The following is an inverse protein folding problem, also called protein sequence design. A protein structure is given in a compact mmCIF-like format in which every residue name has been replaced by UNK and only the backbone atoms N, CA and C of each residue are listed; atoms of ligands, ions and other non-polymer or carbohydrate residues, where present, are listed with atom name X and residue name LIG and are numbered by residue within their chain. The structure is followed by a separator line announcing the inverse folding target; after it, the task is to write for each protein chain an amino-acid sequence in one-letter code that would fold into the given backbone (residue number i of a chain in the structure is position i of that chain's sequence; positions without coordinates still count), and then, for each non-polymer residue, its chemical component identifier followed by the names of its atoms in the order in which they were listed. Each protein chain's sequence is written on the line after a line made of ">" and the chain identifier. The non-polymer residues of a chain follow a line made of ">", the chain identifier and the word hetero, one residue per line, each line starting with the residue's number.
data_IF_798100955316
#
_entry.id   IF_798100955316
#
_cell.length_a   1.000
_cell.length_b   1.000
_cell.length_c   1.000
_cell.angle_alpha   90.00
_cell.angle_beta   90.00
_cell.angle_gamma   90.00
#
_symmetry.space_group_name_H-M   'P 1'
#
loop_
_entity.id
_entity.type
_entity.pdbx_description
1 polymer ?
#
# COMPACT_ATOMS: atom_id res chain seq x y z
N UNK A 1 -16.13 1.40 -14.08
CA UNK A 1 -15.73 2.55 -14.66
C UNK A 1 -15.90 3.53 -13.29
N UNK A 2 -14.31 4.04 -13.07
CA UNK A 2 -13.94 5.02 -12.30
C UNK A 2 -14.91 6.47 -12.80
N UNK A 3 -15.14 7.34 -11.95
CA UNK A 3 -15.83 8.60 -12.27
C UNK A 3 -14.88 9.36 -12.93
N UNK A 4 -15.51 10.05 -13.96
CA UNK A 4 -14.53 10.94 -15.13
C UNK A 4 -13.26 11.63 -13.89
N UNK A 5 -12.33 11.44 -13.82
CA UNK A 5 -11.01 11.83 -13.19
C UNK A 5 -10.64 13.75 -13.53
N UNK A 6 -11.64 14.22 -12.24
CA UNK A 6 -11.17 15.73 -12.09
C UNK A 6 -9.75 15.67 -11.96
N UNK A 7 -9.15 16.24 -12.30
CA UNK A 7 -7.73 16.12 -12.39
C UNK A 7 -7.06 15.78 -10.48
N UNK A 8 -7.11 15.15 -10.20
CA UNK A 8 -6.66 15.83 -8.53
C UNK A 8 -5.38 15.64 -8.56
N UNK A 9 -5.29 16.91 -7.79
CA UNK A 9 -3.50 17.43 -7.52
C UNK A 9 -2.58 16.21 -6.45
N UNK A 10 -1.04 15.96 -7.40
CA UNK A 10 -0.74 15.08 -6.41
C UNK A 10 0.18 15.62 -5.04
N UNK A 11 -0.36 14.43 -3.84
CA UNK A 11 0.02 14.48 -2.63
C UNK A 11 1.17 13.80 -2.20
N UNK A 12 1.66 14.74 -1.26
CA UNK A 12 3.09 14.35 -0.58
C UNK A 12 2.90 12.89 0.12
N UNK A 13 3.71 11.96 0.29
CA UNK A 13 3.95 10.92 1.61
C UNK A 13 3.83 11.62 2.92
N UNK A 14 4.64 12.41 3.15
CA UNK A 14 5.31 13.45 4.27
C UNK A 14 3.44 13.98 5.16
N UNK A 15 3.07 15.03 3.98
CA UNK A 15 1.75 15.70 4.14
C UNK A 15 0.36 14.51 5.09
N UNK A 16 0.66 13.36 4.40
CA UNK A 16 -0.10 12.39 4.97
C UNK A 16 0.10 11.50 6.60
N UNK A 17 1.89 12.14 6.92
CA UNK A 17 1.89 11.86 7.95
C UNK A 17 1.92 13.30 9.21
N UNK A 18 2.27 14.13 8.35
CA UNK A 18 2.17 15.63 9.24
C UNK A 18 0.82 15.93 9.67
N UNK A 19 0.07 15.14 9.59
CA UNK A 19 -1.32 15.17 9.84
C UNK A 19 -1.59 15.02 11.24
N UNK A 20 -3.04 15.09 11.81
CA UNK A 20 -2.75 14.23 13.32
C UNK A 20 -3.31 13.45 13.43
N UNK A 21 -3.08 12.23 12.59
CA UNK A 21 -2.60 10.75 12.10
C UNK A 21 -1.59 9.99 12.83
N UNK A 22 -0.47 10.39 12.45
CA UNK A 22 0.78 10.35 13.93
C UNK A 22 0.26 10.48 15.15
N UNK A 23 -0.61 11.55 15.63
CA UNK A 23 -1.16 11.25 17.67
C UNK A 23 -2.45 10.26 17.30
N UNK A 24 -3.23 9.52 16.11
CA UNK A 24 -3.76 8.65 16.58
C UNK A 24 -3.46 7.55 15.94
N UNK A 25 -2.47 6.96 14.95
CA UNK A 25 -2.04 6.11 14.46
C UNK A 25 -0.19 6.04 15.05
N UNK A 26 -0.31 6.32 15.42
CA UNK A 26 1.45 6.83 15.75
C UNK A 26 1.83 5.51 16.53
N UNK A 27 1.10 5.25 17.61
CA UNK A 27 1.72 3.71 18.36
C UNK A 27 1.23 2.56 17.71
N UNK A 28 0.49 2.68 16.54
CA UNK A 28 0.14 1.26 15.59
C UNK A 28 1.23 1.58 14.37
N UNK A 29 1.98 2.72 14.26
CA UNK A 29 2.73 2.69 13.07
C UNK A 29 4.03 2.56 13.71
N UNK A 30 4.28 2.51 14.96
CA UNK A 30 5.36 2.26 15.66
C UNK A 30 5.69 0.97 15.49
N UNK A 31 4.50 0.38 16.07
CA UNK A 31 4.52 -1.19 15.69
C UNK A 31 4.84 -1.68 14.36
N UNK A 32 3.62 -0.99 13.25
CA UNK A 32 4.14 -1.56 12.23
C UNK A 32 6.09 -1.43 11.77
N UNK A 33 6.26 -0.22 11.91
CA UNK A 33 7.60 -0.56 11.67
C UNK A 33 8.73 -1.24 12.42
N UNK A 34 8.24 -1.56 13.66
CA UNK A 34 9.20 -3.00 14.35
C UNK A 34 8.68 -4.07 13.72
N UNK A 35 7.27 -4.45 13.29
CA UNK A 35 7.01 -5.45 12.53
C UNK A 35 7.96 -5.46 11.52
N UNK A 36 8.25 -4.97 10.53
CA UNK A 36 8.66 -4.57 8.88
C UNK A 36 10.15 -4.76 9.47
N UNK A 37 10.68 -4.20 10.26
CA UNK A 37 12.36 -4.62 10.57
C UNK A 37 12.58 -5.74 10.68
N UNK A 38 11.68 -6.46 12.19
CA UNK A 38 11.54 -7.39 12.25
C UNK A 38 11.87 -8.82 11.32
N UNK A 39 10.74 -8.53 10.26
CA UNK A 39 10.54 -9.33 9.01
C UNK A 39 11.96 -9.34 8.08
N UNK A 40 13.15 -8.17 8.43
CA UNK A 40 14.18 -7.50 7.28
C UNK A 40 15.29 -8.01 8.35
N UNK A 41 15.49 -9.92 8.38
CA UNK A 41 16.58 -10.22 8.47
C UNK A 41 16.94 -11.57 7.68
N UNK A 42 17.57 -11.48 6.54
CA UNK A 42 17.75 -11.86 5.89
C UNK A 42 18.96 -13.33 5.76
N UNK A 43 19.61 -12.29 7.03
CA UNK A 43 20.86 -13.77 7.47
C UNK A 43 22.54 -12.55 6.49
N UNK A 44 22.07 -11.69 5.51
CA UNK A 44 22.69 -11.64 4.52
C UNK A 44 22.99 -9.84 5.01
N UNK A 45 23.62 -9.08 5.66
CA UNK A 45 23.49 -7.85 5.98
C UNK A 45 23.33 -6.64 5.01
N UNK A 46 24.28 -7.07 3.70
CA UNK A 46 24.00 -6.26 2.22
C UNK A 46 22.52 -6.43 1.94
N UNK A 47 21.83 -7.37 1.97
CA UNK A 47 20.53 -7.25 1.60
C UNK A 47 19.56 -6.80 2.93
N UNK A 48 20.25 -7.00 3.85
CA UNK A 48 19.10 -6.38 5.32
C UNK A 48 19.09 -4.87 4.75
N UNK A 49 20.25 -3.74 4.47
CA UNK A 49 20.65 -2.63 4.65
C UNK A 49 19.88 -1.96 3.37
N UNK A 50 20.14 -2.82 2.40
CA UNK A 50 19.30 -2.54 0.72
C UNK A 50 17.93 -2.86 1.14
N UNK A 51 17.40 -3.43 1.53
CA UNK A 51 15.77 -3.10 2.33
C UNK A 51 15.30 -2.39 3.33
N UNK A 52 16.08 -1.52 3.84
CA UNK A 52 16.17 -0.96 5.09
C UNK A 52 16.21 0.07 4.10
N UNK A 53 16.85 1.11 3.38
CA UNK A 53 17.12 1.95 2.36
C UNK A 53 16.03 2.31 1.77
N UNK A 54 15.36 1.58 1.06
CA UNK A 54 13.95 1.31 0.28
C UNK A 54 12.79 1.10 0.78
N UNK A 55 12.49 1.00 2.06
CA UNK A 55 11.66 1.21 2.59
C UNK A 55 11.12 2.72 2.71
N UNK A 56 10.10 2.95 2.69
CA UNK A 56 9.20 3.93 2.74
C UNK A 56 9.06 4.38 4.14
N UNK A 57 9.30 5.77 4.46
CA UNK A 57 9.62 5.90 5.56
C UNK A 57 8.36 6.35 6.37
N UNK A 58 7.43 6.41 5.73
CA UNK A 58 6.34 7.39 5.93
C UNK A 58 5.21 6.41 6.51
N UNK A 59 5.05 4.70 5.47
CA UNK A 59 3.86 3.89 5.68
C UNK A 59 2.61 4.25 5.09
N UNK A 60 2.76 4.79 3.97
CA UNK A 60 0.98 5.51 3.36
C UNK A 60 0.08 4.47 2.93
N UNK A 61 0.56 2.99 3.19
CA UNK A 61 -0.49 1.93 2.70
C UNK A 61 -0.68 1.42 3.75
N UNK A 62 -0.13 1.48 4.89
CA UNK A 62 -0.18 1.13 6.59
C UNK A 62 -1.18 1.61 7.05
N UNK A 63 -1.27 3.13 6.81
CA UNK A 63 -1.57 4.37 7.05
C UNK A 63 -3.11 4.20 6.91
N UNK A 64 -3.54 3.45 5.85
CA UNK A 64 -5.01 3.11 5.09
C UNK A 64 -5.26 2.08 5.73
N UNK A 65 -4.44 0.71 6.07
CA UNK A 65 -5.19 -0.30 6.79
C UNK A 65 -5.67 -0.13 7.83
N UNK A 66 -4.62 0.56 8.74
CA UNK A 66 -4.95 1.26 10.16
C UNK A 66 -6.00 1.74 10.61
N UNK A 67 -6.38 2.87 9.44
CA UNK A 67 -7.81 4.11 9.66
C UNK A 67 -8.70 2.89 9.17
N UNK A 68 -8.63 1.99 8.16
CA UNK A 68 -9.63 1.48 7.92
C UNK A 68 -10.43 0.43 9.25
N UNK A 69 -9.49 0.06 9.64
CA UNK A 69 -9.79 -1.39 11.05
C UNK A 69 -10.48 -0.69 12.21
N UNK A 70 -10.20 0.82 11.96
CA UNK A 70 -10.77 1.74 12.93
C UNK A 70 -12.07 1.77 12.99
N UNK A 71 -12.71 1.29 11.86
CA UNK A 71 -14.40 1.23 11.61
C UNK A 71 -15.01 -0.14 12.05
N UNK A 72 -14.40 -1.17 12.89
CA UNK A 72 -14.47 -2.49 13.20
C UNK A 72 -13.83 -2.64 14.46
N UNK A 73 -13.75 -3.93 15.27
CA UNK A 73 -13.18 -4.70 15.60
C UNK A 73 -12.13 -5.57 15.37
N UNK A 74 -10.90 -5.44 15.93
CA UNK A 74 -9.53 -6.30 15.59
C UNK A 74 -8.44 -6.03 16.85
N UNK A 75 -8.05 -7.17 16.78
CA UNK A 75 -6.79 -7.13 17.71
C UNK A 75 -5.79 -5.80 17.21
N UNK A 76 -5.00 -5.40 18.12
CA UNK A 76 -3.52 -4.80 17.59
C UNK A 76 -2.47 -5.46 16.44
N UNK A 77 -2.10 -6.84 17.03
CA UNK A 77 -1.63 -7.75 16.06
C UNK A 77 -2.11 -7.97 15.04
N UNK A 78 -3.35 -8.26 14.64
CA UNK A 78 -3.63 -8.29 13.67
C UNK A 78 -3.82 -7.46 12.47
N UNK A 79 -3.93 -6.10 13.26
CA UNK A 79 -4.03 -4.96 12.12
C UNK A 79 -2.72 -4.23 11.70
N UNK A 80 -1.65 -4.96 12.76
CA UNK A 80 -0.24 -4.61 12.72
C UNK A 80 0.30 -5.24 11.92
N UNK A 81 -0.04 -6.57 11.68
CA UNK A 81 0.18 -7.41 10.81
C UNK A 81 -0.10 -7.40 9.31
N UNK A 82 -1.07 -7.10 9.42
CA UNK A 82 -1.75 -6.92 7.91
C UNK A 82 -0.92 -5.10 7.17
N UNK A 83 -1.18 -4.28 8.05
CA UNK A 83 -0.72 -3.27 7.92
C UNK A 83 1.09 -3.50 7.45
N UNK A 84 1.91 -4.14 7.97
CA UNK A 84 3.21 -4.89 7.06
C UNK A 84 2.97 -5.45 6.48
N UNK A 85 2.40 -6.19 6.01
CA UNK A 85 2.04 -7.36 4.63
C UNK A 85 2.29 -6.42 3.90
N UNK A 86 1.53 -5.25 3.86
CA UNK A 86 0.91 -4.47 2.65
C UNK A 86 2.35 -4.09 1.91
N UNK A 87 3.06 -3.17 3.32
CA UNK A 87 4.29 -2.33 3.01
C UNK A 87 5.43 -3.28 2.54
N UNK A 88 5.30 -4.66 3.23
CA UNK A 88 6.34 -5.45 2.59
C UNK A 88 6.38 -5.99 1.16
N UNK A 89 4.93 -6.23 0.57
CA UNK A 89 4.45 -6.23 -0.33
C UNK A 89 4.38 -4.96 -1.07
N UNK A 90 4.69 -4.11 -1.09
CA UNK A 90 5.30 -2.80 -2.21
C UNK A 90 6.58 -2.88 -1.98
N UNK A 91 7.30 -3.03 -0.41
CA UNK A 91 8.67 -3.19 -1.24
C UNK A 91 9.06 -4.44 -2.05
N UNK A 92 9.04 -5.31 -2.10
CA UNK A 92 8.87 -6.75 -2.52
C UNK A 92 8.72 -6.00 -4.91
N UNK A 93 7.55 -5.51 -4.59
CA UNK A 93 7.08 -4.82 -6.16
C UNK A 93 8.52 -4.00 -6.41
N UNK A 94 8.87 -2.98 -5.84
CA UNK A 94 9.82 -2.17 -5.53
C UNK A 94 11.05 -2.65 -6.12
N UNK A 95 11.82 -3.64 -5.52
CA UNK A 95 12.92 -4.49 -5.72
C UNK A 95 12.70 -4.81 -6.85
N UNK A 96 11.80 -5.84 -6.88
CA UNK A 96 11.57 -6.28 -8.81
C UNK A 96 11.22 -5.07 -9.71
N UNK A 97 11.39 -3.71 -9.43
CA UNK A 97 11.35 -2.78 -10.24
C UNK A 97 12.68 -2.45 -10.67
N UNK A 98 13.77 -2.76 -9.93
CA UNK A 98 14.97 -1.74 -10.16
C UNK A 98 15.85 -3.18 -11.37
N UNK A 99 15.05 -3.70 -11.51
CA UNK A 99 15.35 -4.63 -12.67
C UNK A 99 15.34 -3.32 -14.16
N UNK A 100 16.40 -3.47 -14.41
CA UNK A 100 16.08 -2.30 -15.98
C UNK A 100 15.42 -2.92 -16.77
N UNK A 101 14.25 -2.01 -17.55
CA UNK A 101 13.42 -1.94 -18.59
C UNK A 101 14.83 -1.71 -19.68
N UNK A 102 14.29 -2.67 -20.94
CA UNK A 102 15.04 -2.14 -22.36
C UNK A 102 15.93 -3.70 -22.97
N UNK A 103 16.93 -2.64 -23.50
CA UNK A 103 18.03 -3.59 -23.99
C UNK A 103 18.75 -3.94 -22.81
N UNK A 104 19.02 -4.86 -22.44
CA UNK A 104 20.07 -5.40 -21.45
C UNK A 104 21.15 -5.78 -21.88
N UNK A 105 22.35 -5.17 -21.83
CA UNK A 105 23.85 -5.83 -22.28
C UNK A 105 23.94 -7.03 -21.04
N UNK A 106 24.00 -7.82 -21.37
CA UNK A 106 24.21 -8.92 -19.98
C UNK A 106 25.44 -9.62 -20.06
N UNK A 107 25.94 -8.51 -19.10
CA UNK A 107 27.27 -9.00 -18.67
C UNK A 107 27.27 -9.81 -17.17
N UNK A 108 28.37 -10.39 -16.52
CA UNK A 108 28.28 -11.17 -15.46
C UNK A 108 28.02 -10.59 -13.77
N UNK A 109 28.22 -8.99 -14.06
CA UNK A 109 27.79 -7.77 -13.24
C UNK A 109 26.33 -7.80 -13.00
N UNK A 110 25.28 -7.54 -14.26
CA UNK A 110 24.18 -6.93 -14.80
C UNK A 110 23.02 -8.57 -14.82
N UNK A 111 24.01 -9.53 -14.84
CA UNK A 111 23.62 -10.86 -14.04
C UNK A 111 23.54 -11.47 -12.71
N UNK A 112 24.78 -10.78 -11.98
CA UNK A 112 24.16 -11.40 -10.59
C UNK A 112 23.41 -10.39 -10.14
N UNK A 113 23.66 -9.00 -10.82
CA UNK A 113 22.24 -8.13 -9.90
C UNK A 113 20.84 -8.10 -10.43
N UNK A 114 20.22 -8.82 -11.59
CA UNK A 114 19.27 -9.26 -12.28
C UNK A 114 18.92 -10.31 -11.16
N UNK A 115 19.64 -11.75 -11.17
CA UNK A 115 19.73 -12.59 -10.12
C UNK A 115 18.79 -12.27 -8.66
N UNK A 116 20.36 -11.11 -7.91
CA UNK A 116 19.54 -10.72 -6.96
C UNK A 116 18.16 -10.17 -6.51
N UNK A 117 18.11 -9.04 -7.20
CA UNK A 117 16.57 -8.40 -7.45
C UNK A 117 15.26 -9.42 -7.46
N UNK A 118 15.64 -10.27 -8.53
CA UNK A 118 14.10 -11.30 -7.92
C UNK A 118 14.32 -12.44 -7.12
N UNK A 119 15.14 -13.29 -6.57
CA UNK A 119 15.46 -13.45 -5.27
C UNK A 119 15.16 -12.64 -4.21
N UNK A 120 15.71 -11.24 -3.76
CA UNK A 120 15.68 -10.21 -2.85
C UNK A 120 13.83 -10.04 -2.94
N UNK A 121 13.45 -9.74 -3.98
CA UNK A 121 11.93 -9.63 -4.31
C UNK A 121 11.16 -10.74 -3.43
N UNK A 122 11.39 -12.07 -3.97
CA UNK A 122 11.00 -13.00 -3.63
C UNK A 122 11.13 -13.42 -2.11
N UNK A 123 12.41 -12.65 -1.45
CA UNK A 123 12.12 -13.19 -0.06
C UNK A 123 11.09 -11.93 0.66
N UNK A 124 11.14 -10.64 -0.45
CA UNK A 124 10.55 -10.03 0.63
C UNK A 124 9.06 -10.11 0.37
N UNK A 125 8.37 -11.10 -0.27
CA UNK A 125 7.22 -11.46 -0.83
C UNK A 125 6.90 -12.30 -0.01
N UNK A 126 7.56 -13.66 0.24
CA UNK A 126 7.43 -14.69 1.20
C UNK A 126 6.86 -13.92 2.70
N UNK A 127 8.28 -13.05 3.38
CA UNK A 127 7.68 -12.15 4.35
C UNK A 127 6.41 -11.52 4.33
N UNK A 128 5.90 -11.08 3.13
CA UNK A 128 4.87 -10.28 3.34
C UNK A 128 3.38 -11.40 3.29
N UNK A 129 3.30 -12.32 2.60
CA UNK A 129 2.24 -13.46 2.65
C UNK A 129 3.01 -13.97 3.99
N UNK A 130 4.16 -14.32 4.86
CA UNK A 130 3.62 -14.41 6.21
C UNK A 130 2.78 -13.69 7.05
N UNK A 131 3.07 -12.44 6.88
CA UNK A 131 2.62 -11.38 7.50
C UNK A 131 1.20 -11.58 7.11
N UNK A 132 0.85 -11.21 6.04
CA UNK A 132 -0.79 -11.50 5.59
C UNK A 132 -1.43 -13.02 6.25
N UNK A 133 -0.82 -13.96 6.34
CA UNK A 133 -0.83 -15.06 6.87
C UNK A 133 -1.34 -15.24 8.70
N UNK A 134 -0.66 -14.06 9.34
CA UNK A 134 -0.49 -13.96 10.41
C UNK A 134 -2.09 -13.51 11.00
N UNK A 135 -2.94 -12.56 9.96
CA UNK A 135 -4.54 -12.00 10.60
C UNK A 135 -5.47 -13.34 10.81
N UNK A 136 -4.57 -14.60 10.37
CA UNK A 136 -5.90 -15.48 10.31
C UNK A 136 -7.03 -15.21 9.85
N UNK A 137 -7.35 -14.65 8.85
CA UNK A 137 -8.67 -14.57 7.69
C UNK A 137 -8.18 -14.92 6.28
N UNK A 138 -8.77 -15.66 5.78
CA UNK A 138 -8.65 -16.85 4.69
C UNK A 138 -9.24 -15.35 3.70
N UNK A 139 -10.31 -14.51 3.87
CA UNK A 139 -10.74 -13.45 2.94
C UNK A 139 -9.42 -12.41 2.75
N UNK A 140 -8.79 -12.32 4.17
CA UNK A 140 -7.79 -10.89 4.01
C UNK A 140 -6.61 -12.03 2.92
N UNK A 141 -5.98 -12.66 3.27
CA UNK A 141 -5.42 -13.64 2.44
C UNK A 141 -5.67 -13.61 0.96
N UNK A 142 -6.80 -14.10 0.51
CA UNK A 142 -7.71 -14.23 -0.82
C UNK A 142 -7.10 -12.83 -1.82
N UNK A 143 -7.74 -11.44 -0.55
CA UNK A 143 -7.78 -10.18 -1.41
C UNK A 143 -6.16 -9.34 -1.10
N UNK A 144 -4.96 -10.00 -0.58
CA UNK A 144 -3.74 -9.65 -0.91
C UNK A 144 -3.35 -10.72 -2.23
N UNK A 145 -3.56 -11.94 -2.25
CA UNK A 145 -3.31 -12.52 -3.62
C UNK A 145 -4.03 -11.64 -4.91
N UNK A 146 -4.99 -11.63 -4.81
CA UNK A 146 -5.85 -10.84 -5.55
C UNK A 146 -5.27 -9.69 -6.15
N UNK A 147 -4.59 -8.83 -5.14
CA UNK A 147 -3.61 -7.46 -5.30
C UNK A 147 -2.33 -7.96 -6.04
N UNK A 148 -1.97 -9.15 -5.78
CA UNK A 148 -0.15 -9.72 -6.46
C UNK A 148 -0.82 -10.19 -7.49
N UNK A 149 -1.77 -10.88 -7.67
CA UNK A 149 -2.04 -11.04 -9.09
C UNK A 149 -2.15 -10.01 -9.76
N UNK A 150 -3.13 -9.09 -9.74
CA UNK A 150 -3.26 -7.43 -10.60
C UNK A 150 -1.88 -7.13 -10.66
N UNK A 151 -0.92 -6.77 -9.84
CA UNK A 151 0.37 -6.33 -10.21
C UNK A 151 1.38 -6.85 -10.99
N UNK A 152 1.19 -8.60 -10.81
CA UNK A 152 2.25 -9.61 -11.62
C UNK A 152 1.79 -9.09 -13.28
N UNK A 153 0.60 -9.24 -13.23
CA UNK A 153 -0.77 -9.35 -14.75
C UNK A 153 0.02 -7.39 -15.19
N UNK A 154 -0.52 -6.72 -14.48
CA UNK A 154 0.00 -5.18 -15.30
C UNK A 154 1.50 -5.34 -15.45
N UNK A 155 2.42 -5.78 -14.79
CA UNK A 155 3.74 -6.04 -14.73
C UNK A 155 4.28 -6.68 -16.12
N UNK A 156 3.85 -7.44 -16.18
CA UNK A 156 3.65 -8.74 -17.82
C UNK A 156 3.38 -7.78 -18.68
N UNK A 157 2.18 -7.59 -18.26
CA UNK A 157 1.81 -6.89 -19.92
C UNK A 157 2.60 -5.63 -20.00
N UNK A 158 2.89 -5.10 -19.09
CA UNK A 158 3.71 -3.86 -19.83
C UNK A 158 4.75 -3.98 -20.20
N UNK A 159 5.73 -5.41 -19.92
CA UNK A 159 6.76 -5.83 -20.70
C UNK A 159 6.53 -6.38 -21.67
N UNK A 160 5.11 -6.97 -21.97
CA UNK A 160 5.54 -7.68 -23.23
C UNK A 160 5.04 -6.54 -24.79
N UNK A 161 3.66 -5.61 -24.18
CA UNK A 161 2.60 -4.93 -24.92
C UNK A 161 2.91 -3.28 -25.12
N UNK A 162 4.07 -2.94 -24.30
CA UNK A 162 4.14 -1.30 -24.29
C UNK A 162 3.29 -0.61 -23.48
N UNK A 163 3.18 1.04 -23.42
CA UNK A 163 3.30 0.94 -22.11
C UNK A 163 2.19 1.98 -20.82
N UNK A 164 0.85 1.46 -21.51
CA UNK A 164 -0.01 1.95 -20.97
C UNK A 164 -0.33 1.60 -20.35
N UNK A 165 -0.55 0.92 -18.73
CA UNK A 165 -0.98 0.51 -17.81
C UNK A 165 -1.92 0.94 -17.97
N UNK A 166 -3.35 0.04 -17.34
CA UNK A 166 -4.72 0.40 -17.32
C UNK A 166 -4.76 0.91 -15.45
N UNK A 167 -4.13 1.06 -14.68
CA UNK A 167 -3.77 1.31 -13.08
C UNK A 167 -2.05 1.64 -13.10
N UNK A 168 -1.73 2.78 -11.84
CA UNK A 168 -0.90 2.15 -11.02
C UNK A 168 -0.96 1.19 -10.33
N UNK A 169 0.55 0.50 -9.48
CA UNK A 169 0.61 -0.57 -8.56
C UNK A 169 0.39 0.25 -7.86
N UNK A 170 0.37 1.36 -7.00
CA UNK A 170 0.10 2.22 -5.84
C UNK A 170 -1.16 2.15 -5.83
N UNK A 171 -2.71 2.43 -6.82
CA UNK A 171 -3.48 2.69 -6.99
C UNK A 171 -4.35 0.91 -6.24
N UNK A 172 -3.54 0.36 -6.92
CA UNK A 172 -3.68 -1.30 -6.90
C UNK A 172 -3.36 -1.58 -5.17
N UNK A 173 -2.37 -1.30 -4.72
CA UNK A 173 -1.49 -1.51 -3.28
C UNK A 173 -2.55 -0.43 -2.59
N UNK A 174 -2.77 0.56 -2.45
CA UNK A 174 -4.03 1.16 -1.50
C UNK A 174 -5.53 0.49 -1.51
N UNK A 175 -5.71 0.10 -2.74
CA UNK A 175 -7.41 -0.68 -3.06
C UNK A 175 -7.15 -1.93 -2.19
N UNK A 176 -6.44 -2.66 -2.17
CA UNK A 176 -5.96 -4.14 -1.51
C UNK A 176 -5.90 -3.27 0.18
N UNK A 177 -5.22 -2.58 0.82
CA UNK A 177 -4.88 -2.18 2.05
C UNK A 177 -6.27 -1.79 2.68
N UNK A 178 -7.41 -1.03 1.72
CA UNK A 178 -8.59 -0.66 2.30
C UNK A 178 -9.51 -1.69 2.29
N UNK A 179 -9.56 -2.65 1.27
CA UNK A 179 -10.40 -3.96 1.13
C UNK A 179 -10.10 -4.90 2.08
N UNK A 180 -8.23 -5.06 2.36
CA UNK A 180 -8.10 -6.48 3.46
C UNK A 180 -8.29 -5.64 4.87
N UNK A 181 -7.80 -4.51 5.03
CA UNK A 181 -8.30 -3.86 6.39
C UNK A 181 -10.17 -3.87 6.86
N UNK A 182 -11.04 -3.62 5.91
CA UNK A 182 -12.52 -3.64 5.57
C UNK A 182 -13.12 -5.16 6.13
N UNK A 183 -12.15 -6.39 5.47
CA UNK A 183 -12.54 -7.80 5.19
C UNK A 183 -12.01 -8.36 6.60
N UNK A 184 -10.71 -7.37 7.21
CA UNK A 184 -10.34 -7.77 8.62
C UNK A 184 -11.23 -7.62 9.71
N UNK A 185 -11.63 -6.24 9.90
CA UNK A 185 -12.93 -6.13 10.13
C UNK A 185 -14.66 -6.52 10.02
N UNK A 186 -14.65 -7.37 8.98
CA UNK A 186 -15.81 -7.68 8.90
C UNK A 186 -16.96 -6.54 8.09
N UNK A 187 -16.19 -5.51 7.76
CA UNK A 187 -17.77 -4.61 7.08
C UNK A 187 -17.96 -5.23 5.79
N UNK A 188 -19.40 -4.69 5.59
CA UNK A 188 -20.55 -4.83 4.29
C UNK A 188 -19.87 -4.63 3.09
N UNK A 189 -19.99 -5.56 2.29
CA UNK A 189 -19.61 -5.58 0.67
C UNK A 189 -19.92 -3.84 0.37
N UNK A 190 -20.92 -3.25 0.33
CA UNK A 190 -20.96 -2.12 -0.15
C UNK A 190 -20.13 -0.86 0.64
N UNK A 191 -19.43 -1.11 1.85
CA UNK A 191 -18.85 -0.56 2.67
C UNK A 191 -17.04 -0.22 1.88
N UNK A 192 -16.89 -2.01 1.71
CA UNK A 192 -15.77 -2.08 1.21
C UNK A 192 -15.51 -1.76 -0.27
N UNK A 193 -16.53 -2.13 -1.06
CA UNK A 193 -16.41 -1.26 -2.57
C UNK A 193 -15.80 0.36 -2.22
N UNK A 194 -16.60 1.00 -1.85
CA UNK A 194 -16.73 2.45 -1.39
C UNK A 194 -15.15 2.77 -1.12
N UNK A 195 -14.43 2.42 0.06
CA UNK A 195 -13.15 2.59 0.62
C UNK A 195 -12.45 2.09 -0.45
N UNK A 196 -12.65 0.94 -0.78
CA UNK A 196 -11.40 0.03 -2.09
C UNK A 196 -11.07 1.26 -3.28
N UNK A 197 -12.29 1.98 -3.60
CA UNK A 197 -12.20 2.87 -4.59
C UNK A 197 -11.51 4.23 -4.53
N UNK A 198 -11.94 4.67 -3.12
CA UNK A 198 -11.44 5.85 -2.28
C UNK A 198 -10.03 5.46 -2.21
N UNK A 199 -9.22 4.44 -1.60
CA UNK A 199 -8.62 4.50 -1.06
C UNK A 199 -7.26 4.65 -3.10
N UNK A 200 -8.12 3.26 -3.68
CA UNK A 200 -7.34 3.77 -5.31
C UNK A 200 -7.07 4.48 -5.63
N UNK A 201 -8.11 6.07 -6.15
CA UNK A 201 -7.77 7.30 -6.02
C UNK A 201 -6.88 7.75 -5.58
N UNK A 202 -6.83 7.73 -3.97
CA UNK A 202 -6.13 8.47 -3.67
C UNK A 202 -4.71 8.17 -3.73
N UNK A 203 -4.17 6.72 -3.53
CA UNK A 203 -3.32 5.87 -4.36
C UNK A 203 -2.14 6.64 -6.09
N UNK A 204 -3.52 6.62 -6.66
CA UNK A 204 -3.32 7.47 -8.00
C UNK A 204 -2.43 8.79 -7.88
N UNK A 205 -2.71 9.52 -7.00
CA UNK A 205 -2.22 11.05 -6.82
C UNK A 205 -0.76 10.97 -5.58
N UNK A 206 -1.72 9.78 -4.99
CA UNK A 206 0.39 10.32 -4.27
C UNK A 206 1.48 10.21 -4.49
N UNK A 207 2.07 11.09 -4.07
CA UNK A 207 3.60 11.24 -5.25
C UNK A 207 4.81 12.40 -4.21
N UNK A 208 5.98 12.73 -4.21
CA UNK A 208 6.62 12.91 -3.58
C UNK A 208 6.58 14.71 -3.85
N UNK A 209 5.40 14.94 -4.26
CA UNK A 209 4.99 16.74 -4.14
C UNK A 209 4.54 17.52 -2.99
N UNK A 210 4.55 18.63 -3.26
CA UNK A 210 4.04 18.88 -2.27
C UNK A 210 2.45 19.92 -1.23
N UNK A 211 1.30 19.05 -2.38
CA UNK A 211 0.21 19.24 -1.59
C UNK A 211 -0.27 18.78 -0.70
N UNK A 212 -1.27 19.42 0.08
CA UNK A 212 -1.80 19.00 1.57
C UNK A 212 -2.95 17.92 1.81
N UNK A 213 -2.49 17.51 3.08
CA UNK A 213 -3.10 16.45 3.27
C UNK A 213 -5.17 16.86 3.06
N UNK A 214 -4.92 18.25 3.58
CA UNK A 214 -6.35 18.89 3.28
C UNK A 214 -7.10 18.83 2.44
N UNK A 215 -6.39 19.50 1.02
CA UNK A 215 -6.40 18.90 -0.47
C UNK A 215 -7.14 17.60 -0.26
N UNK A 216 -6.25 16.67 -0.25
CA UNK A 216 -6.34 15.41 -0.61
C UNK A 216 -8.26 14.99 -0.58
N UNK A 217 -8.10 15.34 1.02
CA UNK A 217 -9.21 14.47 1.44
C UNK A 217 -10.79 15.53 1.31
N UNK A 218 -10.50 16.85 0.87
CA UNK A 218 -11.33 17.64 0.26
C UNK A 218 -11.86 17.10 -1.33
N UNK A 219 -10.77 16.71 -1.79
CA UNK A 219 -11.47 16.42 -3.30
C UNK A 219 -11.47 14.45 -2.92
N UNK A 220 -11.20 13.58 -2.54
CA UNK A 220 -12.03 12.19 -1.84
C UNK A 220 -13.38 12.55 -1.38
N UNK A 221 -13.30 13.64 -0.44
CA UNK A 221 -14.77 14.09 -0.17
C UNK A 221 -16.03 14.56 -1.90
N UNK A 222 -15.34 15.24 -2.31
CA UNK A 222 -16.32 15.54 -3.68
C UNK A 222 -16.53 14.08 -4.42
N UNK A 223 -15.54 13.11 -4.07
CA UNK A 223 -15.50 11.97 -4.92
C UNK A 223 -16.46 10.47 -4.48
N UNK A 224 -16.43 10.91 -2.87
CA UNK A 224 -17.60 10.33 -2.58
C UNK A 224 -18.34 11.00 -1.70
N UNK A 225 -19.14 12.14 -2.27
CA UNK A 225 -20.25 12.53 -2.00
C UNK A 225 -21.86 12.17 -2.08
N UNK A 226 -21.59 11.21 -3.22
CA UNK A 226 -22.79 10.81 -3.33
C UNK A 226 -22.71 9.02 -2.98
N UNK A 227 -21.50 8.56 -2.15
CA UNK A 227 -21.48 7.44 -1.64
C UNK A 227 -21.81 6.93 0.10
N UNK A 228 -23.06 7.78 0.28
CA UNK A 228 -23.60 7.73 1.82
C UNK A 228 -22.55 6.66 2.57
N UNK A 229 -22.03 5.68 2.03
CA UNK A 229 -21.53 4.25 2.46
C UNK A 229 -20.30 4.83 3.05
N UNK A 230 -19.30 5.46 1.88
CA UNK A 230 -17.79 6.18 2.03
C UNK A 230 -17.98 7.26 3.90
N UNK A 231 -18.81 7.70 3.71
CA UNK A 231 -19.51 8.97 5.08
C UNK A 231 -18.78 8.52 6.63
N UNK A 232 -18.87 7.31 6.55
CA UNK A 232 -17.90 6.61 8.11
C UNK A 232 -16.42 7.31 7.74
N UNK A 233 -15.41 6.58 6.58
CA UNK A 233 -14.35 6.72 6.74
C UNK A 233 -14.01 8.46 6.60
N UNK A 234 -14.49 8.73 5.61
CA UNK A 234 -14.68 10.25 5.35
C UNK A 234 -14.79 10.94 6.56
N UNK A 235 -16.01 10.82 7.25
CA UNK A 235 -16.11 11.58 8.47
C UNK A 235 -14.70 10.96 10.02
N UNK A 236 -14.15 10.45 9.46
CA UNK A 236 -12.98 9.69 10.27
C UNK A 236 -12.09 10.52 9.98
N UNK A 237 -11.40 10.13 8.86
CA UNK A 237 -10.58 11.27 7.84
C UNK A 237 -10.17 12.60 8.98
N UNK A 238 -11.78 13.53 8.31
CA UNK A 238 -11.91 14.67 8.34
C UNK A 238 -11.91 14.94 10.60
N UNK A 239 -12.57 14.26 11.13
CA UNK A 239 -12.25 14.16 12.53
C UNK A 239 -10.68 14.62 12.73
N UNK A 240 -9.37 14.36 12.06
CA UNK A 240 -8.25 14.43 12.64
C UNK A 240 -7.47 14.99 12.09
N UNK A 241 -8.28 16.05 10.99
CA UNK A 241 -7.40 17.17 10.48
C UNK A 241 -7.38 18.51 11.33
N UNK A 242 -6.33 19.24 11.83
CA UNK A 242 -6.25 20.34 12.40
C UNK A 242 -6.78 21.31 12.14
N UNK A 243 -7.95 22.12 12.86
CA UNK A 243 -9.03 23.27 12.80
C UNK A 243 -7.76 24.44 12.01
#
# INVERSE_FOLDING_TARGET
>A
MLPNKKTLERVSPTAVVESNLERVLGEDLVLVREKLMACIHSGFPFVDEMLVENLHQHYPRAIIVLGTTRLGHTTVEKRVALAAAIEMLHLATYIHSLIPRGEIVVDENTRTLLGASILIGDYCFSQASALAAQTNNPAVVAAFADALAQLAEGRVLTLLENPERPYSDDAVLFAAAAEAGALLVGLPRPMRYALREAAAAFGEVLTDSETSLAEAIAQLEALLRDRPLARPLVNWLRSRLPV
#
